data_IF_669546956586
#
_entry.id   IF_669546956586
#
_cell.length_a   1.000
_cell.length_b   1.000
_cell.length_c   1.000
_cell.angle_alpha   90.00
_cell.angle_beta   90.00
_cell.angle_gamma   90.00
#
_symmetry.space_group_name_H-M   'P 1'
#
loop_
_entity.id
_entity.type
_entity.pdbx_description
1 polymer ?
#
# COMPACT_ATOMS: atom_id res chain seq x y z
N UNK A 1 -6.44 -10.32 -24.34
CA UNK A 1 -7.15 -11.45 -23.61
C UNK A 1 -8.17 -10.76 -22.69
N UNK A 2 -8.86 -11.39 -22.23
CA UNK A 2 -10.05 -11.32 -20.75
C UNK A 2 -9.55 -11.26 -19.53
N UNK A 3 -9.87 -10.12 -18.60
CA UNK A 3 -9.25 -10.36 -17.25
C UNK A 3 -9.98 -9.54 -16.60
N UNK A 4 -9.96 -10.79 -15.42
CA UNK A 4 -10.59 -9.98 -13.73
C UNK A 4 -9.67 -9.56 -12.86
N UNK A 5 -9.82 -8.60 -12.39
CA UNK A 5 -8.85 -7.77 -11.28
C UNK A 5 -9.40 -7.53 -10.43
N UNK A 6 -8.54 -8.01 -9.68
CA UNK A 6 -9.36 -7.47 -7.86
C UNK A 6 -7.87 -6.72 -7.71
N UNK A 7 -8.82 -5.30 -7.25
CA UNK A 7 -7.34 -4.46 -6.47
C UNK A 7 -8.24 -2.83 -5.80
N UNK A 8 -7.02 -1.70 -5.32
CA UNK A 8 -7.54 -0.62 -5.27
C UNK A 8 -6.54 0.31 -5.81
N UNK A 9 -6.42 1.34 -5.54
CA UNK A 9 -5.71 2.45 -6.03
C UNK A 9 -3.70 2.56 -6.16
N UNK A 10 -3.44 1.88 -4.85
CA UNK A 10 -2.10 1.64 -4.83
C UNK A 10 -1.62 1.21 -6.20
N UNK A 11 -1.77 0.31 -7.05
CA UNK A 11 -1.58 -0.73 -8.49
C UNK A 11 -2.97 -0.32 -9.54
N UNK A 12 -3.63 0.75 -9.32
CA UNK A 12 -4.47 1.35 -10.20
C UNK A 12 -3.86 1.57 -11.42
N UNK A 13 -2.37 2.09 -11.33
CA UNK A 13 -1.94 2.04 -12.46
C UNK A 13 -1.07 0.64 -13.76
N UNK A 14 -1.17 -0.22 -12.76
CA UNK A 14 -1.93 -1.59 -13.65
C UNK A 14 -3.04 -1.61 -14.51
N UNK A 15 -3.78 -1.87 -13.62
CA UNK A 15 -5.39 -1.52 -14.46
C UNK A 15 -5.63 -0.52 -15.80
N UNK A 16 -4.61 0.71 -15.41
CA UNK A 16 -4.43 1.18 -16.53
C UNK A 16 -3.82 1.21 -17.68
N UNK A 17 -2.69 0.14 -17.37
CA UNK A 17 -1.88 -0.19 -18.67
C UNK A 17 -2.57 -1.25 -19.10
N UNK A 18 -3.49 -1.98 -18.37
CA UNK A 18 -4.47 -3.34 -19.01
C UNK A 18 -5.58 -2.75 -20.09
N UNK A 19 -5.86 -1.50 -19.52
CA UNK A 19 -6.91 -1.08 -20.37
C UNK A 19 -6.35 -0.24 -21.86
N UNK A 20 -5.45 0.35 -21.68
CA UNK A 20 -4.32 0.93 -22.81
C UNK A 20 -4.21 -0.16 -23.92
N UNK A 21 -3.85 -1.30 -23.10
CA UNK A 21 -2.98 -2.38 -24.08
C UNK A 21 -3.99 -2.58 -24.26
N UNK A 22 -5.28 -2.66 -24.45
CA UNK A 22 -6.85 -3.16 -25.14
C UNK A 22 -6.63 -4.20 -24.69
N UNK A 23 -6.68 -4.89 -23.25
CA UNK A 23 -7.18 -5.99 -22.43
C UNK A 23 -8.62 -5.86 -22.31
N UNK A 24 -9.75 -6.42 -22.15
CA UNK A 24 -10.69 -6.81 -22.31
C UNK A 24 -10.97 -6.97 -20.14
N UNK A 25 -11.17 -5.89 -19.61
CA UNK A 25 -11.35 -6.54 -18.77
C UNK A 25 -13.21 -6.63 -17.96
N UNK A 26 -13.26 -7.97 -17.62
CA UNK A 26 -14.98 -8.55 -17.47
C UNK A 26 -15.55 -8.12 -16.27
N UNK A 27 -14.55 -7.80 -15.15
CA UNK A 27 -15.04 -7.13 -14.01
C UNK A 27 -14.07 -6.75 -13.04
N UNK A 28 -14.16 -5.80 -12.16
CA UNK A 28 -13.35 -5.33 -11.37
C UNK A 28 -13.75 -5.77 -9.88
N UNK A 29 -13.12 -6.12 -9.05
CA UNK A 29 -13.49 -6.16 -7.27
C UNK A 29 -12.54 -5.35 -6.63
N UNK A 30 -13.05 -4.71 -5.94
CA UNK A 30 -12.26 -3.51 -4.68
C UNK A 30 -13.23 -3.92 -3.43
N UNK A 31 -11.89 -3.63 -2.70
CA UNK A 31 -12.20 -3.79 -1.24
C UNK A 31 -13.50 -2.33 -0.81
N UNK A 32 -14.26 -2.91 0.60
CA UNK A 32 -15.26 -1.94 0.81
C UNK A 32 -14.13 -0.56 1.53
N UNK A 33 -13.34 0.24 1.00
CA UNK A 33 -12.78 1.32 1.62
C UNK A 33 -13.62 2.83 1.37
N UNK A 34 -13.75 3.35 1.99
CA UNK A 34 -14.10 4.88 1.67
C UNK A 34 -13.31 5.78 1.15
N UNK A 35 -11.94 5.47 1.53
CA UNK A 35 -11.42 6.67 0.94
C UNK A 35 -9.77 6.05 -0.36
N UNK A 36 -10.62 4.62 -0.32
CA UNK A 36 -9.54 4.70 -1.27
C UNK A 36 -9.41 3.71 -2.52
N UNK A 37 -10.39 4.10 -3.68
CA UNK A 37 -10.53 3.38 -4.17
C UNK A 37 -11.27 4.00 -5.17
N UNK A 38 -11.54 5.73 -5.07
CA UNK A 38 -11.84 6.68 -6.03
C UNK A 38 -11.07 6.42 -7.79
N UNK A 39 -9.90 6.29 -7.56
CA UNK A 39 -9.66 6.11 -8.99
C UNK A 39 -10.01 4.98 -9.34
N UNK A 40 -10.04 3.36 -9.05
CA UNK A 40 -11.20 2.11 -9.64
C UNK A 40 -12.45 2.48 -10.40
N UNK A 41 -12.88 3.50 -9.20
CA UNK A 41 -14.12 3.70 -9.82
C UNK A 41 -13.97 4.32 -10.87
N UNK A 42 -13.67 5.55 -10.94
CA UNK A 42 -13.45 6.09 -12.51
C UNK A 42 -13.03 5.58 -13.27
N UNK A 43 -12.00 4.59 -13.41
CA UNK A 43 -11.97 3.73 -14.36
C UNK A 43 -12.70 2.50 -14.93
N UNK A 44 -13.66 1.96 -13.61
CA UNK A 44 -14.35 1.14 -14.23
C UNK A 44 -15.90 2.06 -14.80
N UNK A 45 -16.12 3.28 -14.24
CA UNK A 45 -17.22 4.17 -14.84
C UNK A 45 -16.92 4.64 -16.23
N UNK A 46 -15.77 5.01 -16.40
CA UNK A 46 -15.18 5.59 -17.81
C UNK A 46 -15.11 4.31 -18.84
N UNK A 47 -14.69 3.40 -18.76
CA UNK A 47 -14.45 1.85 -19.60
C UNK A 47 -15.74 1.03 -19.62
N UNK A 48 -17.18 1.57 -19.11
CA UNK A 48 -18.38 0.30 -18.54
C UNK A 48 -18.16 -0.85 -17.91
N UNK A 49 -17.11 -0.75 -16.96
CA UNK A 49 -16.59 -2.40 -16.57
C UNK A 49 -17.59 -2.46 -15.13
N UNK A 50 -18.06 -3.77 -15.26
CA UNK A 50 -19.22 -3.93 -13.62
C UNK A 50 -17.89 -3.97 -12.84
N UNK A 51 -17.94 -3.26 -11.43
CA UNK A 51 -17.54 -3.15 -10.09
C UNK A 51 -18.28 -3.64 -8.83
N UNK A 52 -17.24 -4.20 -8.26
CA UNK A 52 -18.01 -4.97 -7.70
C UNK A 52 -17.51 -4.33 -6.31
N UNK A 53 -18.07 -4.59 -5.14
CA UNK A 53 -17.46 -4.25 -3.70
C UNK A 53 -17.35 -5.17 -2.54
N UNK A 54 -18.34 -6.55 -2.73
CA UNK A 54 -18.25 -7.61 -2.22
C UNK A 54 -17.06 -9.03 -2.44
N UNK A 55 -16.27 -9.40 -1.48
CA UNK A 55 -15.84 -10.89 -1.80
C UNK A 55 -15.99 -11.70 -3.13
N UNK A 56 -15.30 -12.05 -4.22
CA UNK A 56 -16.14 -13.10 -5.31
C UNK A 56 -16.02 -14.44 -4.57
N UNK A 57 -16.41 -15.02 -4.54
CA UNK A 57 -17.04 -16.85 -4.52
C UNK A 57 -16.20 -17.11 -5.58
N UNK A 58 -16.33 -18.72 -5.22
CA UNK A 58 -15.73 -19.67 -6.34
C UNK A 58 -16.77 -19.73 -7.76
N UNK A 59 -18.42 -19.83 -7.19
CA UNK A 59 -19.09 -19.90 -7.99
C UNK A 59 -18.96 -18.38 -9.50
N UNK A 60 -18.77 -17.27 -8.70
CA UNK A 60 -18.73 -15.98 -9.56
C UNK A 60 -17.83 -16.07 -10.45
N UNK A 61 -16.48 -16.63 -9.30
CA UNK A 61 -15.59 -16.83 -10.42
C UNK A 61 -15.36 -17.66 -11.57
N UNK A 62 -15.74 -18.94 -11.44
CA UNK A 62 -15.86 -19.78 -12.53
C UNK A 62 -16.88 -19.28 -13.27
N UNK A 63 -18.16 -18.34 -13.25
CA UNK A 63 -19.15 -18.01 -14.28
C UNK A 63 -18.19 -16.77 -15.00
N UNK A 64 -16.97 -16.46 -14.30
CA UNK A 64 -16.41 -15.38 -15.19
C UNK A 64 -15.65 -16.66 -16.15
N UNK A 65 -14.69 -17.25 -15.54
CA UNK A 65 -14.34 -18.49 -16.81
C UNK A 65 -14.89 -18.73 -17.80
N UNK A 66 -16.13 -19.09 -17.81
CA UNK A 66 -16.94 -19.40 -18.60
C UNK A 66 -17.57 -18.41 -19.37
N UNK A 67 -17.24 -17.34 -19.21
CA UNK A 67 -17.55 -16.06 -20.09
C UNK A 67 -16.31 -15.47 -20.86
N UNK A 68 -14.87 -16.54 -20.92
CA UNK A 68 -14.00 -16.49 -21.11
C UNK A 68 -12.72 -15.58 -20.41
N UNK A 69 -12.76 -15.65 -19.40
CA UNK A 69 -11.90 -14.75 -18.41
C UNK A 69 -10.54 -15.87 -18.12
N UNK A 70 -9.24 -15.52 -18.78
CA UNK A 70 -7.99 -16.03 -18.68
C UNK A 70 -7.31 -15.41 -17.70
N UNK A 71 -7.46 -14.95 -17.37
CA UNK A 71 -6.29 -14.39 -16.30
C UNK A 71 -7.08 -13.63 -15.33
N UNK A 72 -6.97 -13.62 -13.91
CA UNK A 72 -7.04 -13.16 -12.83
C UNK A 72 -5.61 -12.01 -12.34
N UNK A 73 -5.98 -10.92 -12.09
CA UNK A 73 -4.77 -10.37 -11.62
C UNK A 73 -5.49 -9.63 -10.36
N UNK A 74 -4.96 -10.04 -8.75
CA UNK A 74 -4.81 -9.57 -7.78
C UNK A 74 -3.80 -8.93 -7.72
N UNK A 75 -4.31 -7.11 -7.20
CA UNK A 75 -3.07 -6.14 -6.18
C UNK A 75 -3.43 -5.17 -5.40
N UNK A 76 -3.48 -5.66 -4.03
CA UNK A 76 -4.25 -4.64 -3.00
C UNK A 76 -5.43 -4.93 -2.46
N UNK A 77 -5.78 -6.40 -2.55
CA UNK A 77 -7.24 -7.07 -2.69
C UNK A 77 -6.95 -7.72 -0.94
N UNK A 78 -7.66 -6.86 -0.29
CA UNK A 78 -7.85 -7.41 1.32
C UNK A 78 -8.60 -9.38 1.34
N UNK A 79 -8.85 -9.27 0.86
CA UNK A 79 -9.70 -11.14 0.49
C UNK A 79 -8.77 -12.04 0.38
N UNK A 80 -8.72 -13.40 0.46
CA UNK A 80 -8.18 -14.63 0.06
C UNK A 80 -9.15 -15.25 -1.16
N UNK A 81 -8.27 -15.06 -2.41
CA UNK A 81 -9.17 -15.39 -3.52
C UNK A 81 -9.55 -16.95 -3.49
N UNK A 82 -10.34 -17.18 -3.71
CA UNK A 82 -11.00 -18.96 -4.00
C UNK A 82 -9.56 -19.45 -5.25
N UNK A 83 -9.08 -20.25 -4.91
CA UNK A 83 -8.19 -21.10 -6.20
C UNK A 83 -8.92 -22.01 -7.36
N UNK A 84 -8.99 -21.46 -8.81
CA UNK A 84 -10.16 -21.73 -9.68
C UNK A 84 -8.92 -22.30 -11.01
N UNK A 85 -10.11 -22.77 -11.93
CA UNK A 85 -8.58 -23.41 -13.12
C UNK A 85 -8.65 -22.72 -13.95
N UNK A 86 -8.87 -21.22 -13.93
CA UNK A 86 -8.20 -20.10 -14.59
C UNK A 86 -6.89 -20.36 -15.52
N UNK A 87 -6.77 -19.86 -16.68
CA UNK A 87 -5.17 -20.15 -17.17
C UNK A 87 -4.28 -19.34 -15.84
N UNK A 88 -4.68 -17.85 -15.58
CA UNK A 88 -3.24 -17.84 -15.01
C UNK A 88 -4.41 -16.83 -13.86
N UNK A 89 -3.44 -17.24 -12.75
CA UNK A 89 -4.10 -16.13 -11.51
C UNK A 89 -2.52 -16.23 -10.84
N UNK A 90 -2.00 -14.73 -10.57
CA UNK A 90 -0.89 -13.87 -10.31
C UNK A 90 -1.71 -12.54 -8.94
N UNK A 91 -0.68 -12.49 -8.19
CA UNK A 91 -1.13 -11.28 -7.32
C UNK A 91 0.28 -10.52 -7.77
N UNK A 92 0.10 -9.15 -7.35
CA UNK A 92 1.57 -7.91 -7.34
C UNK A 92 1.76 -7.67 -6.11
N UNK A 93 2.41 -8.49 -5.45
CA UNK A 93 3.03 -8.11 -4.35
C UNK A 93 4.06 -6.20 -3.64
N UNK A 94 3.74 -5.35 -3.07
CA UNK A 94 4.69 -4.86 -2.92
C UNK A 94 6.11 -4.99 -2.63
N UNK A 95 6.75 -6.42 -1.89
CA UNK A 95 7.68 -6.41 -1.71
C UNK A 95 8.87 -7.34 -2.20
N UNK A 96 9.90 -7.66 -1.94
CA UNK A 96 10.48 -8.96 -2.37
C UNK A 96 10.85 -10.14 -1.47
N UNK A 97 9.49 -10.78 -2.28
CA UNK A 97 9.10 -12.12 -1.53
C UNK A 97 9.97 -13.17 -1.45
N UNK A 98 10.42 -14.03 -0.81
CA UNK A 98 9.71 -14.33 0.49
C UNK A 98 9.57 -12.91 1.77
N UNK A 99 10.13 -12.16 1.68
CA UNK A 99 10.22 -11.13 2.66
C UNK A 99 9.16 -10.41 2.66
N UNK A 100 8.40 -9.88 4.10
CA UNK A 100 7.35 -9.09 4.01
C UNK A 100 6.21 -9.65 3.41
N UNK A 101 5.56 -11.17 3.57
CA UNK A 101 4.23 -11.16 3.59
C UNK A 101 3.61 -10.69 4.44
N UNK A 102 2.04 -10.36 4.15
CA UNK A 102 1.30 -9.76 5.25
C UNK A 102 -0.13 -8.17 4.63
N UNK A 103 -0.23 -8.19 4.92
CA UNK A 103 -1.49 -6.81 4.55
C UNK A 103 -0.96 -5.81 4.47
N UNK A 104 0.02 -5.14 4.65
CA UNK A 104 0.38 -3.99 5.42
C UNK A 104 2.25 -3.16 5.24
N UNK A 105 2.84 -3.89 4.29
CA UNK A 105 4.39 -4.38 4.22
C UNK A 105 4.67 -2.90 3.98
N UNK A 106 4.45 -1.91 3.55
CA UNK A 106 5.23 -0.76 2.93
C UNK A 106 5.60 0.11 4.11
N UNK A 107 5.65 0.24 5.20
CA UNK A 107 5.82 1.04 6.36
C UNK A 107 6.77 0.38 7.15
N UNK A 108 7.05 -1.13 6.69
CA UNK A 108 8.15 -1.86 7.20
C UNK A 108 9.25 -1.26 6.51
N UNK A 109 9.14 -1.24 4.86
CA UNK A 109 10.03 -0.90 3.94
C UNK A 109 11.26 0.22 4.47
N UNK A 110 9.95 1.28 5.34
CA UNK A 110 10.76 2.24 5.49
C UNK A 110 11.53 1.62 6.37
N UNK A 111 11.54 0.53 7.35
CA UNK A 111 12.53 0.08 8.59
C UNK A 111 13.70 -0.97 8.06
N UNK A 112 13.40 -1.36 7.19
CA UNK A 112 13.86 -2.45 6.28
C UNK A 112 13.87 -1.92 4.67
N UNK A 113 15.54 -1.59 4.74
CA UNK A 113 15.25 -0.74 3.41
C UNK A 113 15.72 -1.89 2.13
N UNK A 114 16.60 -2.50 2.38
CA UNK A 114 16.58 -4.03 1.64
C UNK A 114 16.24 -4.35 1.31
N UNK A 115 14.52 -5.03 1.49
CA UNK A 115 13.53 -5.71 0.69
C UNK A 115 12.58 -5.14 0.39
N UNK A 116 12.78 -3.57 -0.29
CA UNK A 116 12.06 -3.13 -0.96
C UNK A 116 11.94 -3.32 -2.87
N UNK A 117 10.68 -3.20 -2.73
CA UNK A 117 10.72 -4.25 -4.45
C UNK A 117 9.24 -4.41 -4.63
N UNK A 118 9.19 -5.28 -5.62
CA UNK A 118 7.67 -5.70 -5.81
C UNK A 118 7.67 -7.19 -6.55
N UNK A 119 6.92 -7.82 -6.40
CA UNK A 119 6.66 -9.25 -6.74
C UNK A 119 6.06 -9.56 -7.19
N UNK A 120 5.68 -10.40 -8.57
CA UNK A 120 4.58 -10.72 -9.20
C UNK A 120 4.32 -12.48 -8.92
N UNK A 121 3.71 -13.19 -8.12
CA UNK A 121 4.03 -14.42 -7.80
C UNK A 121 2.57 -14.87 -7.76
N UNK A 122 2.08 -16.14 -8.17
CA UNK A 122 1.09 -17.22 -8.21
C UNK A 122 0.27 -16.78 -7.23
N UNK A 123 -0.84 -17.06 -7.14
CA UNK A 123 -2.24 -17.41 -6.11
C UNK A 123 -1.86 -18.48 -5.29
N UNK A 124 -2.31 -18.92 -3.96
CA UNK A 124 -2.51 -20.13 -3.32
C UNK A 124 -3.68 -19.71 -2.55
N UNK A 125 -3.95 -21.11 -1.75
CA UNK A 125 -5.18 -20.96 -0.58
C UNK A 125 -4.16 -20.19 0.20
N UNK A 126 -3.40 -19.23 0.72
CA UNK A 126 -2.23 -18.90 1.67
C UNK A 126 -2.07 -17.60 0.82
N UNK A 127 -2.21 -16.74 1.89
CA UNK A 127 -1.88 -14.88 1.67
C UNK A 127 -0.43 -15.19 1.13
N UNK A 128 0.44 -14.63 -0.21
CA UNK A 128 1.67 -13.80 -0.37
C UNK A 128 2.39 -15.17 -0.05
N UNK A 129 2.02 -16.94 -0.55
CA UNK A 129 2.53 -17.95 -0.07
C UNK A 129 3.10 -18.82 -1.71
N UNK A 130 2.37 -18.15 -2.67
CA UNK A 130 2.46 -18.91 -4.16
C UNK A 130 3.95 -17.99 -4.93
N UNK A 131 4.11 -19.42 -6.10
CA UNK A 131 5.50 -19.66 -6.69
C UNK A 131 5.87 -17.97 -7.01
N UNK A 132 6.89 -17.42 -7.02
CA UNK A 132 6.94 -16.44 -7.45
C UNK A 132 7.67 -16.79 -8.98
N UNK A 133 6.96 -15.62 -9.51
CA UNK A 133 6.67 -15.37 -11.13
C UNK A 133 8.07 -14.55 -11.57
N UNK A 134 7.69 -13.22 -11.14
CA UNK A 134 8.98 -12.04 -11.49
C UNK A 134 9.08 -11.04 -10.10
N UNK A 135 10.06 -10.46 -10.07
CA UNK A 135 10.69 -9.46 -9.11
C UNK A 135 11.41 -8.45 -9.56
N UNK A 136 11.13 -7.09 -8.93
CA UNK A 136 11.97 -6.20 -9.30
C UNK A 136 12.30 -5.35 -8.03
N UNK A 137 14.16 -4.64 -8.01
CA UNK A 137 14.24 -3.96 -6.78
C UNK A 137 13.82 -2.31 -6.90
N UNK A 138 13.74 -2.20 -5.85
CA UNK A 138 13.32 -0.90 -5.86
C UNK A 138 14.34 0.33 -4.99
N UNK A 139 15.08 0.60 -5.51
CA UNK A 139 16.56 1.25 -4.67
C UNK A 139 15.76 2.61 -3.90
N UNK A 140 15.60 2.66 -2.51
CA UNK A 140 15.29 3.52 -1.43
C UNK A 140 16.21 4.78 -1.13
N UNK A 141 16.22 5.59 -1.06
CA UNK A 141 17.07 6.58 -0.48
C UNK A 141 17.10 7.05 0.96
N UNK A 142 18.00 7.61 1.36
CA UNK A 142 18.09 7.58 2.85
C UNK A 142 17.13 8.30 3.95
N UNK A 143 16.71 9.15 3.20
CA UNK A 143 14.94 10.18 3.78
C UNK A 143 13.73 9.17 2.52
N UNK A 144 13.64 7.87 2.17
CA UNK A 144 12.56 7.43 1.68
C UNK A 144 11.86 7.88 2.99
N UNK A 145 10.34 7.96 2.12
CA UNK A 145 8.87 7.93 3.21
C UNK A 145 8.29 7.26 2.56
N UNK A 146 7.21 6.65 3.68
CA UNK A 146 6.07 5.72 2.97
C UNK A 146 5.59 6.25 1.41
N UNK A 147 4.83 7.91 1.77
CA UNK A 147 4.74 8.62 0.33
C UNK A 147 5.90 7.89 -1.03
N UNK A 148 6.66 8.65 -0.94
CA UNK A 148 7.45 8.18 -2.23
C UNK A 148 7.95 6.81 -2.86
N UNK A 149 7.92 6.20 -1.81
CA UNK A 149 8.03 4.53 -1.98
C UNK A 149 6.66 3.59 -2.39
N UNK A 150 5.69 4.32 -2.14
CA UNK A 150 4.11 4.39 -3.30
C UNK A 150 4.28 4.63 -3.69
N UNK A 151 5.01 5.24 -4.39
CA UNK A 151 5.01 6.00 -5.74
C UNK A 151 5.90 5.23 -6.68
N UNK A 152 7.11 4.78 -6.32
CA UNK A 152 7.87 4.21 -6.46
C UNK A 152 7.24 2.73 -6.77
N UNK A 153 6.48 1.91 -6.26
CA UNK A 153 5.75 0.83 -6.02
C UNK A 153 4.98 1.19 -7.30
N UNK A 154 4.11 1.92 -7.47
CA UNK A 154 3.27 1.91 -8.41
C UNK A 154 3.60 2.04 -9.80
N UNK A 155 5.00 2.69 -9.99
CA UNK A 155 5.53 3.06 -11.09
C UNK A 155 6.45 1.51 -12.01
N UNK A 156 7.06 0.67 -10.48
CA UNK A 156 7.63 -0.24 -10.81
C UNK A 156 6.86 -1.59 -10.88
N UNK A 157 5.74 -1.71 -10.77
CA UNK A 157 4.26 -2.66 -10.50
C UNK A 157 4.01 -2.62 -12.23
N UNK A 158 3.86 -1.67 -12.83
CA UNK A 158 3.66 -1.34 -14.06
C UNK A 158 4.76 -1.92 -14.78
N UNK A 159 6.18 -1.87 -14.75
CA UNK A 159 7.18 -1.83 -15.59
C UNK A 159 7.52 -4.09 -15.19
N UNK A 160 7.29 -4.01 -14.29
CA UNK A 160 7.70 -5.78 -13.72
C UNK A 160 6.08 -6.76 -14.46
N UNK A 161 5.06 -5.64 -14.34
CA UNK A 161 3.76 -6.42 -15.43
C UNK A 161 4.00 -6.10 -17.08
N UNK A 162 3.92 -5.21 -17.15
CA UNK A 162 4.96 -4.99 -19.29
C UNK A 162 6.00 -6.31 -19.27
N UNK A 163 6.77 -6.56 -18.64
CA UNK A 163 7.56 -7.59 -18.73
C UNK A 163 6.95 -9.00 -18.47
N UNK A 164 6.04 -9.07 -17.31
CA UNK A 164 4.76 -10.42 -17.64
C UNK A 164 4.50 -10.34 -18.61
N UNK A 165 3.66 -9.45 -19.54
CA UNK A 165 2.95 -9.51 -20.82
C UNK A 165 3.74 -10.29 -21.86
N UNK A 166 5.07 -9.42 -21.97
CA UNK A 166 6.05 -9.95 -23.20
C UNK A 166 5.77 -11.27 -23.78
N UNK A 167 6.00 -12.63 -22.32
CA UNK A 167 5.56 -13.86 -22.39
C UNK A 167 4.87 -14.48 -21.40
N UNK A 168 3.44 -14.54 -21.12
CA UNK A 168 3.15 -14.23 -19.74
C UNK A 168 3.37 -16.14 -19.92
N UNK A 169 3.40 -17.67 -20.70
CA UNK A 169 3.27 -18.68 -20.82
C UNK A 169 4.97 -18.80 -20.12
N UNK A 170 5.63 -18.50 -20.86
CA UNK A 170 7.09 -18.53 -20.32
C UNK A 170 7.77 -18.31 -18.22
N UNK A 171 6.87 -17.30 -18.19
CA UNK A 171 7.27 -16.37 -16.96
C UNK A 171 6.01 -17.33 -16.04
N UNK A 172 5.02 -17.44 -16.44
CA UNK A 172 4.15 -17.87 -15.44
C UNK A 172 4.72 -19.65 -15.47
N UNK A 173 5.58 -20.34 -16.33
CA UNK A 173 5.69 -21.96 -16.58
C UNK A 173 6.67 -22.03 -15.27
N UNK A 174 8.01 -20.73 -15.58
CA UNK A 174 9.07 -20.96 -14.82
C UNK A 174 8.97 -20.32 -13.41
N UNK A 175 7.93 -19.91 -13.04
CA UNK A 175 7.71 -19.30 -11.88
C UNK A 175 8.51 -20.47 -10.74
N UNK A 176 8.71 -20.30 -9.35
CA UNK A 176 9.71 -21.02 -8.99
C UNK A 176 9.06 -20.69 -7.58
N UNK A 177 9.41 -21.82 -6.14
CA UNK A 177 8.41 -21.93 -4.93
C UNK A 177 9.56 -20.89 -4.57
N UNK A 178 8.56 -20.16 -2.92
CA UNK A 178 9.26 -19.45 -2.22
C UNK A 178 10.32 -20.32 -1.36
N UNK A 179 11.35 -19.97 -0.88
CA UNK A 179 12.07 -20.31 0.22
C UNK A 179 12.27 -19.57 1.64
N UNK A 180 11.93 -20.25 2.88
CA UNK A 180 11.53 -19.22 3.86
C UNK A 180 10.59 -18.63 3.56
N UNK A 181 10.34 -17.74 4.54
CA UNK A 181 9.81 -16.44 4.70
C UNK A 181 9.85 -15.20 6.28
N UNK A 182 9.32 -14.30 5.87
CA UNK A 182 8.87 -13.48 7.55
C UNK A 182 7.62 -13.00 6.94
N UNK A 183 6.38 -12.49 7.68
CA UNK A 183 5.11 -12.41 8.00
C UNK A 183 5.16 -10.97 8.69
N UNK A 184 5.01 -9.57 7.99
CA UNK A 184 4.46 -8.23 8.80
C UNK A 184 2.88 -8.46 9.04
N UNK A 185 2.81 -8.39 10.08
CA UNK A 185 1.67 -8.22 10.95
C UNK A 185 0.94 -6.74 10.02
N UNK A 186 -0.09 -6.47 10.27
CA UNK A 186 -0.86 -5.16 10.03
C UNK A 186 -0.63 -4.19 11.13
N UNK A 187 0.11 -2.98 10.03
CA UNK A 187 0.38 -1.99 11.07
C UNK A 187 -1.16 -1.33 12.37
N UNK A 188 -0.87 -0.77 12.91
CA UNK A 188 -1.80 -0.71 13.82
C UNK A 188 -1.79 1.04 13.81
N UNK A 189 -3.35 1.44 13.26
CA UNK A 189 -3.30 2.77 13.29
C UNK A 189 -3.02 3.95 15.40
N UNK A 190 -2.57 2.88 16.02
CA UNK A 190 -2.25 3.35 17.40
C UNK A 190 -0.89 3.35 17.07
N UNK A 191 -0.32 3.03 16.28
CA UNK A 191 1.65 3.14 16.16
C UNK A 191 1.70 4.71 14.96
N UNK A 192 0.46 5.43 14.62
CA UNK A 192 0.50 6.50 14.57
C UNK A 192 0.43 7.57 15.74
N UNK A 193 0.27 6.99 16.52
CA UNK A 193 0.00 8.20 17.69
C UNK A 193 2.07 8.71 18.24
N UNK A 194 2.08 10.02 18.07
CA UNK A 194 3.31 10.61 18.49
C UNK A 194 3.39 10.56 19.67
N UNK A 195 4.32 9.46 20.21
CA UNK A 195 4.81 10.04 21.57
C UNK A 195 5.63 11.20 21.56
N UNK A 196 5.49 11.74 22.55
CA UNK A 196 5.94 13.48 22.89
C UNK A 196 7.52 12.98 23.80
N UNK A 197 7.55 12.01 24.07
CA UNK A 197 9.27 11.59 24.69
C UNK A 197 9.96 11.25 24.21
N UNK A 198 9.32 11.01 22.65
CA UNK A 198 10.32 10.68 21.77
C UNK A 198 11.72 11.60 21.36
N UNK A 199 12.71 11.56 20.97
CA UNK A 199 13.68 11.92 20.31
C UNK A 199 13.43 12.16 18.95
N UNK A 200 13.96 13.30 18.98
CA UNK A 200 13.10 14.29 17.41
C UNK A 200 13.50 13.20 15.95
N UNK A 201 14.70 12.33 16.16
CA UNK A 201 15.17 11.49 14.98
C UNK A 201 14.26 10.25 15.03
N UNK A 202 13.78 9.87 16.05
CA UNK A 202 12.81 8.82 16.34
C UNK A 202 11.30 9.50 15.84
N UNK A 203 10.98 10.52 15.54
CA UNK A 203 9.63 11.15 15.58
C UNK A 203 10.04 11.63 13.97
N UNK A 204 10.97 11.71 13.39
CA UNK A 204 11.30 11.71 12.25
C UNK A 204 11.74 10.43 11.10
N UNK A 205 12.09 9.30 11.86
CA UNK A 205 11.61 8.02 11.26
C UNK A 205 9.91 7.66 11.24
N UNK A 206 9.53 7.78 12.19
CA UNK A 206 8.06 7.96 12.11
C UNK A 206 6.88 8.32 11.05
N UNK A 207 7.39 9.74 11.04
CA UNK A 207 6.88 10.30 10.07
C UNK A 207 7.24 10.26 8.57
N UNK A 208 8.47 9.84 8.39
CA UNK A 208 8.63 8.63 7.01
C UNK A 208 8.15 7.28 7.02
N UNK A 209 7.84 6.93 8.31
CA UNK A 209 6.77 5.61 7.98
C UNK A 209 5.28 5.53 7.38
N UNK A 210 4.59 7.04 7.67
CA UNK A 210 3.84 7.39 7.63
C UNK A 210 3.32 8.18 6.71
N UNK A 211 4.63 8.38 6.02
CA UNK A 211 4.22 9.84 5.04
C UNK A 211 3.08 10.54 5.22
N UNK A 212 2.53 10.50 3.76
CA UNK A 212 1.06 11.46 3.27
C UNK A 212 -0.10 10.68 4.65
N UNK A 213 -0.30 9.75 5.02
CA UNK A 213 -0.96 9.27 5.94
C UNK A 213 -0.80 9.99 7.34
N UNK A 214 0.39 10.84 8.11
CA UNK A 214 0.32 11.52 8.62
C UNK A 214 0.41 10.91 9.77
N UNK A 215 0.80 10.83 11.27
CA UNK A 215 0.46 11.16 12.57
C UNK A 215 -0.48 11.56 13.03
N UNK A 216 -0.50 10.99 14.39
CA UNK A 216 -1.57 11.34 15.26
C UNK A 216 -0.98 12.35 16.44
N UNK A 217 -1.42 13.27 16.63
CA UNK A 217 -0.45 13.98 17.92
C UNK A 217 -2.44 14.13 19.13
N UNK A 218 -1.72 13.42 20.09
CA UNK A 218 -2.73 14.05 21.38
C UNK A 218 -2.21 15.37 22.07
N UNK A 219 -3.28 16.52 22.05
CA UNK A 219 -3.34 17.55 22.41
C UNK A 219 -4.52 17.75 23.26
N UNK A 220 -4.28 18.19 24.64
CA UNK A 220 -5.05 18.30 25.91
C UNK A 220 -5.83 16.70 25.80
N UNK A 221 -6.95 16.75 25.57
CA UNK A 221 -7.53 15.09 26.19
C UNK A 221 -7.96 14.62 24.48
N UNK A 222 -7.85 15.19 23.20
CA UNK A 222 -7.94 14.75 22.13
C UNK A 222 -7.21 14.49 21.11
N UNK A 223 -7.45 13.16 20.15
CA UNK A 223 -6.72 12.75 19.39
C UNK A 223 -6.84 13.36 17.73
N UNK A 224 -5.61 14.45 17.39
CA UNK A 224 -5.98 14.74 16.06
C UNK A 224 -5.02 14.33 14.99
N UNK A 225 -5.20 14.01 13.53
CA UNK A 225 -4.47 13.06 12.83
C UNK A 225 -3.90 14.38 12.01
N UNK A 226 -2.59 14.39 11.50
CA UNK A 226 -2.07 15.40 10.91
C UNK A 226 -1.28 15.03 10.45
N UNK A 227 -1.28 15.11 8.36
CA UNK A 227 -0.13 14.91 7.54
C UNK A 227 0.82 16.20 7.03
N UNK A 228 0.70 17.28 8.36
CA UNK A 228 1.71 18.29 7.50
C UNK A 228 2.74 18.65 9.13
N UNK A 229 4.00 18.27 9.55
CA UNK A 229 4.63 18.22 10.59
C UNK A 229 5.76 18.47 10.08
N UNK A 230 6.52 19.62 10.74
CA UNK A 230 7.86 20.02 10.45
C UNK A 230 8.71 19.73 12.04
N UNK A 231 10.08 19.39 11.51
CA UNK A 231 10.77 19.06 13.14
C UNK A 231 11.62 20.47 13.03
N UNK A 232 11.91 20.86 13.99
CA UNK A 232 13.46 21.92 14.64
C UNK A 232 13.73 21.22 15.64
N UNK A 233 15.80 21.22 15.36
CA UNK A 233 16.72 20.67 16.23
C UNK A 233 16.71 21.76 17.15
N UNK A 234 16.24 21.85 18.55
CA UNK A 234 16.55 22.70 19.24
C UNK A 234 15.96 22.06 20.79
N UNK A 235 17.75 22.41 20.71
CA UNK A 235 18.26 21.91 22.84
C UNK A 235 17.00 22.89 23.68
N UNK A 236 15.85 22.11 24.78
CA UNK A 236 15.30 22.97 25.77
C UNK A 236 15.80 22.30 26.97
N UNK A 237 15.05 22.71 27.97
CA UNK A 237 15.13 21.84 29.35
C UNK A 237 13.14 22.32 29.47
N UNK A 238 12.43 22.14 29.02
CA UNK A 238 10.64 22.61 28.34
C UNK A 238 10.59 20.75 28.71
N UNK A 239 9.29 20.90 29.73
CA UNK A 239 8.66 19.65 29.72
C UNK A 239 8.70 18.61 28.15
N UNK A 240 8.30 17.90 27.18
CA UNK A 240 7.86 17.18 26.66
C UNK A 240 6.23 17.42 26.40
N UNK A 241 5.82 17.44 25.30
CA UNK A 241 4.39 18.15 25.14
C UNK A 241 3.65 19.52 25.29
N UNK A 242 4.83 20.21 26.20
CA UNK A 242 4.29 21.74 26.06
C UNK A 242 4.56 22.31 24.86
N UNK A 243 3.51 23.34 24.74
CA UNK A 243 3.09 24.46 23.24
C UNK A 243 4.00 25.37 23.68
N UNK A 244 5.16 25.90 22.44
CA UNK A 244 5.95 26.95 22.94
C UNK A 244 5.71 27.85 22.35
N UNK A 245 4.74 27.82 20.72
CA UNK A 245 4.31 28.80 20.04
C UNK A 245 2.83 28.40 19.78
N UNK A 246 1.76 29.43 19.53
CA UNK A 246 0.73 29.19 18.97
C UNK A 246 0.09 30.44 18.23
N UNK A 247 -0.59 30.18 17.04
CA UNK A 247 -1.07 31.17 16.25
C UNK A 247 -1.95 30.85 15.54
N UNK A 248 -2.88 31.57 14.65
CA UNK A 248 -3.82 30.48 13.63
C UNK A 248 -3.52 29.47 12.60
N UNK A 249 -2.57 29.49 12.66
CA UNK A 249 -2.15 28.46 11.34
C UNK A 249 -1.32 26.99 12.04
N UNK A 250 -0.35 27.40 12.90
CA UNK A 250 0.68 26.66 13.40
C UNK A 250 0.55 26.27 14.78
N UNK A 251 1.05 24.99 15.11
CA UNK A 251 1.65 24.63 16.79
C UNK A 251 2.75 24.99 16.78
N UNK A 252 3.48 24.96 17.76
CA UNK A 252 5.10 24.02 17.95
C UNK A 252 4.91 23.77 19.60
N UNK A 253 5.53 22.50 19.16
CA UNK A 253 5.19 21.87 20.41
C UNK A 253 6.66 21.07 20.64
N UNK A 254 6.89 21.10 21.87
CA UNK A 254 8.68 20.06 22.21
C UNK A 254 8.24 19.08 22.25
N UNK A 255 8.69 18.14 22.09
CA UNK A 255 9.43 16.66 22.32
C UNK A 255 10.84 16.47 23.01
N UNK A 256 11.36 15.49 23.23
CA UNK A 256 12.51 15.13 23.97
C UNK A 256 13.44 16.00 23.63
N UNK A 257 13.94 16.38 22.66
CA UNK A 257 15.45 16.86 22.64
C UNK A 257 14.99 18.17 21.15
N UNK A 258 14.19 18.46 21.09
CA UNK A 258 13.55 19.16 19.89
C UNK A 258 11.98 19.95 19.83
N UNK A 259 11.63 20.65 18.79
CA UNK A 259 10.20 20.95 18.75
C UNK A 259 10.15 20.79 17.66
N UNK A 260 8.66 19.88 17.81
CA UNK A 260 7.46 19.60 16.15
C UNK A 260 6.45 20.74 15.95
N UNK A 261 6.46 21.38 14.78
CA UNK A 261 5.38 21.97 14.38
C UNK A 261 4.22 21.33 13.47
N UNK A 262 2.92 21.48 13.66
CA UNK A 262 1.87 21.57 13.54
C UNK A 262 1.32 21.94 12.79
N UNK A 263 1.29 22.16 11.63
CA UNK A 263 -0.01 23.20 10.60
C UNK A 263 -1.26 22.69 10.62
N UNK A 264 -1.88 23.43 11.83
CA UNK A 264 -3.65 23.19 12.10
C UNK A 264 -4.57 23.00 11.03
N UNK A 265 -4.25 23.78 9.19
CA UNK A 265 -4.50 23.36 8.40
C UNK A 265 -4.48 21.85 8.16
N UNK A 266 -3.94 21.06 8.43
CA UNK A 266 -4.01 19.62 8.10
C UNK A 266 -4.03 18.90 9.01
N UNK A 267 -4.67 19.49 10.29
CA UNK A 267 -5.76 18.64 11.09
C UNK A 267 -6.87 18.52 11.24
N UNK A 268 -7.19 17.11 11.54
CA UNK A 268 -8.87 16.47 11.46
C UNK A 268 -8.99 15.86 12.89
N UNK A 269 -9.72 15.77 13.35
CA UNK A 269 -10.38 15.45 15.16
C UNK A 269 -10.69 13.38 14.32
N UNK A 270 -9.34 12.91 15.35
CA UNK A 270 -10.17 11.55 15.48
C UNK A 270 -11.35 11.00 15.88
N UNK A 271 -12.37 11.40 15.67
CA UNK A 271 -13.59 10.87 16.32
C UNK A 271 -13.17 8.99 16.37
N UNK A 272 -13.81 8.85 17.67
CA UNK A 272 -13.22 7.22 17.79
C UNK A 272 -15.02 6.74 17.62
#
# INVERSE_FOLDING_TARGET
>A
MKIVYLGNNLFSSCLKYLLAEGHQILRVYKNNSPHDSSIIDRLCENNCIPLHNHKPNLSELNQLISLGAEMFIIAEYSYLVPVTKVKYAINIHPTLLPEGRGPTPLPYLIKLPEFSGVTIHKIRDSFDSGDIVLQSKIPQSIDESLTTLMIKVHLESVKLLKVFFQDIDYYYQLAYPQKGHSYWAKINGSERVLDWNSPIKDIQKQMRCFGHIGLIVKLEQELWATSHLEIIDYKHSLKPGHVVFEDDSLLAINALDGIVCVHKNSMSLVTM
#
